data_IF_444949076125
#
_entry.id   IF_444949076125
#
_cell.length_a   1.000
_cell.length_b   1.000
_cell.length_c   1.000
_cell.angle_alpha   90.00
_cell.angle_beta   90.00
_cell.angle_gamma   90.00
#
_symmetry.space_group_name_H-M   'P 1'
#
loop_
_entity.id
_entity.type
_entity.pdbx_description
1 polymer ?
#
# COMPACT_ATOMS: atom_id res chain seq x y z
N UNK A 1 13.72 -11.37 0.02
CA UNK A 1 12.00 -10.80 -0.70
C UNK A 1 11.06 -11.10 1.06
N UNK A 2 11.59 -9.70 1.52
CA UNK A 2 11.10 -9.59 2.75
C UNK A 2 9.72 -9.74 2.57
N UNK A 3 8.85 -10.21 3.58
CA UNK A 3 7.35 -10.80 3.46
C UNK A 3 6.65 -9.16 3.96
N UNK A 4 6.10 -8.79 3.26
CA UNK A 4 4.90 -7.29 3.74
C UNK A 4 4.42 -8.34 4.91
N UNK A 5 4.20 -8.64 6.36
CA UNK A 5 3.83 -8.20 7.38
C UNK A 5 2.07 -7.65 7.28
N UNK A 6 0.78 -8.96 7.46
CA UNK A 6 -0.46 -7.87 7.92
C UNK A 6 -0.62 -6.91 8.19
N UNK A 7 0.51 -6.33 9.63
CA UNK A 7 0.65 -4.77 9.87
C UNK A 7 1.64 -3.86 9.34
N UNK A 8 1.97 -4.49 8.62
CA UNK A 8 2.86 -3.58 7.85
C UNK A 8 1.93 -3.02 6.76
N UNK A 9 1.22 -3.72 5.94
CA UNK A 9 0.53 -3.67 4.67
C UNK A 9 -0.90 -2.66 5.53
N UNK A 10 -0.89 -2.96 6.76
CA UNK A 10 -2.58 -2.08 6.91
C UNK A 10 -2.10 -0.67 7.08
N UNK A 11 -0.96 0.02 7.58
CA UNK A 11 -0.02 0.92 8.02
C UNK A 11 -0.26 1.75 6.80
N UNK A 12 0.80 0.88 5.49
CA UNK A 12 0.99 1.80 3.89
C UNK A 12 -0.06 1.81 3.46
N UNK A 13 -1.39 1.29 3.82
CA UNK A 13 -2.62 0.99 2.97
C UNK A 13 -3.41 2.41 3.44
N UNK A 14 -3.50 2.49 4.80
CA UNK A 14 -3.91 3.84 5.81
C UNK A 14 -2.93 4.86 5.28
N UNK A 15 -1.76 4.91 5.49
CA UNK A 15 -1.36 6.59 5.09
C UNK A 15 -1.26 6.73 3.49
N UNK A 16 -1.31 5.58 2.47
CA UNK A 16 -1.73 6.19 1.19
C UNK A 16 -3.53 6.41 0.92
N UNK A 17 -4.45 6.10 2.05
CA UNK A 17 -5.57 6.93 1.38
C UNK A 17 -5.59 7.86 2.65
N UNK A 18 -4.78 7.99 3.59
CA UNK A 18 -4.91 9.56 4.43
C UNK A 18 -3.52 10.08 4.59
N UNK A 19 -2.80 10.56 3.49
CA UNK A 19 -1.65 11.30 3.20
C UNK A 19 -1.47 12.57 4.56
N UNK A 20 -0.27 12.89 5.21
CA UNK A 20 -0.27 13.88 6.56
C UNK A 20 -0.99 13.21 7.51
N UNK A 21 -1.28 11.84 7.51
CA UNK A 21 -1.79 11.63 8.98
C UNK A 21 -0.42 10.94 10.15
N UNK A 22 -1.05 11.19 11.31
CA UNK A 22 0.28 11.14 12.49
C UNK A 22 0.10 9.74 12.35
N UNK A 23 1.15 9.00 13.45
CA UNK A 23 1.23 7.93 13.92
C UNK A 23 0.09 7.74 14.67
N UNK A 24 -0.83 8.59 15.84
CA UNK A 24 -1.57 7.81 16.64
C UNK A 24 -3.22 7.97 15.59
N UNK A 25 -3.29 9.28 14.35
CA UNK A 25 -4.39 8.55 13.82
C UNK A 25 -4.54 7.44 13.22
N UNK A 26 -3.21 7.15 12.72
CA UNK A 26 -2.64 5.51 12.07
C UNK A 26 -3.08 4.51 12.93
N UNK A 27 -2.84 4.48 14.16
CA UNK A 27 -3.05 3.79 15.46
C UNK A 27 -4.40 3.53 15.61
N UNK A 28 -5.45 4.86 15.43
CA UNK A 28 -7.06 4.61 15.67
C UNK A 28 -7.41 4.23 14.59
N UNK A 29 -7.53 4.10 13.12
CA UNK A 29 -7.56 3.36 11.85
C UNK A 29 -7.51 1.92 11.66
N UNK A 30 -6.10 1.99 11.97
CA UNK A 30 -5.70 0.04 11.87
C UNK A 30 -6.12 -0.43 13.33
N UNK A 31 -6.00 -0.19 14.33
CA UNK A 31 -6.21 -0.96 15.29
C UNK A 31 -4.85 -1.89 15.96
N UNK A 32 -4.07 -0.91 15.37
CA UNK A 32 -2.60 -1.99 15.67
C UNK A 32 -2.13 -0.83 16.85
N UNK A 33 -1.57 -1.74 17.43
CA UNK A 33 -0.65 -0.64 18.48
C UNK A 33 0.37 0.30 17.99
N UNK A 34 0.29 1.51 19.40
CA UNK A 34 1.20 2.60 18.73
C UNK A 34 2.33 2.66 18.48
N UNK A 35 3.30 1.95 19.49
CA UNK A 35 4.86 0.85 19.08
C UNK A 35 4.97 0.07 18.39
N UNK A 36 3.85 -0.52 17.75
CA UNK A 36 4.01 -1.48 16.29
C UNK A 36 3.92 -0.32 15.13
N UNK A 37 2.62 0.40 15.14
CA UNK A 37 3.14 1.59 13.84
C UNK A 37 3.86 2.39 13.76
N UNK A 38 5.16 3.07 15.19
CA UNK A 38 5.97 3.78 15.12
C UNK A 38 7.13 3.07 14.67
N UNK A 39 7.32 1.41 15.09
CA UNK A 39 8.35 1.12 14.66
C UNK A 39 8.49 0.39 13.12
N UNK A 40 6.77 0.50 12.58
CA UNK A 40 7.05 0.22 11.12
C UNK A 40 6.82 1.23 10.46
N UNK A 41 6.58 2.55 10.59
CA UNK A 41 6.43 3.83 10.02
C UNK A 41 7.86 4.42 10.51
N UNK A 42 9.16 4.23 11.21
CA UNK A 42 10.46 3.91 11.57
C UNK A 42 11.25 3.70 10.46
N UNK A 43 11.07 1.98 10.29
CA UNK A 43 11.35 1.16 9.41
C UNK A 43 11.80 1.77 8.09
N UNK A 44 10.34 1.88 8.04
CA UNK A 44 10.08 2.63 6.56
C UNK A 44 10.09 3.70 5.96
N UNK A 45 10.58 4.90 6.83
CA UNK A 45 11.15 6.03 6.43
C UNK A 45 12.41 5.87 6.64
N UNK A 46 13.50 4.82 7.25
CA UNK A 46 14.24 4.30 7.43
C UNK A 46 15.18 3.78 5.61
N UNK A 47 13.99 3.23 5.21
CA UNK A 47 13.94 2.53 4.04
C UNK A 47 13.70 3.50 3.03
N UNK A 48 13.68 4.28 2.89
CA UNK A 48 13.09 5.62 2.14
C UNK A 48 11.52 5.46 1.59
N UNK A 49 10.64 4.59 2.38
CA UNK A 49 9.42 4.16 1.75
C UNK A 49 8.68 5.24 1.83
N UNK A 50 8.37 6.17 3.22
CA UNK A 50 7.84 6.84 4.02
C UNK A 50 8.47 8.47 3.94
N UNK A 51 8.33 9.49 4.41
CA UNK A 51 8.24 10.68 4.35
C UNK A 51 7.58 11.36 5.89
N UNK A 52 8.74 11.44 6.89
CA UNK A 52 8.13 11.72 7.78
C UNK A 52 8.35 13.66 8.34
N UNK A 53 7.37 14.20 8.11
CA UNK A 53 7.74 15.50 8.47
C UNK A 53 7.39 16.09 9.85
N UNK A 54 7.90 16.93 10.61
CA UNK A 54 7.10 17.59 11.97
C UNK A 54 6.78 19.11 11.22
N UNK A 55 5.78 19.37 11.40
CA UNK A 55 4.73 19.98 11.43
C UNK A 55 5.44 21.71 11.98
N UNK A 56 5.75 22.63 11.49
CA UNK A 56 6.75 23.90 11.92
C UNK A 56 5.40 24.62 12.59
N UNK A 57 4.17 24.72 12.32
CA UNK A 57 3.33 25.52 13.17
C UNK A 57 3.07 24.97 14.64
N UNK A 58 3.02 23.17 14.26
CA UNK A 58 2.93 22.82 15.96
C UNK A 58 3.89 21.53 15.75
N UNK A 59 4.67 21.61 16.29
CA UNK A 59 6.33 20.77 16.83
C UNK A 59 5.87 19.37 17.21
N UNK A 60 4.31 19.61 17.87
CA UNK A 60 3.73 18.27 18.70
C UNK A 60 3.30 17.33 17.40
N UNK A 61 2.93 17.85 16.17
CA UNK A 61 2.27 16.79 15.35
C UNK A 61 3.51 16.52 13.98
N UNK A 62 3.63 15.21 13.70
CA UNK A 62 4.40 14.33 13.10
C UNK A 62 3.33 14.29 11.74
N UNK A 63 3.52 14.32 10.79
CA UNK A 63 2.62 13.93 9.46
C UNK A 63 3.68 13.27 8.40
N UNK A 64 2.96 11.79 8.42
CA UNK A 64 3.66 10.52 7.55
C UNK A 64 2.81 10.58 6.29
N UNK A 65 3.75 10.41 5.50
CA UNK A 65 3.29 10.13 3.78
C UNK A 65 4.30 9.35 3.23
N UNK A 66 3.96 8.76 2.42
CA UNK A 66 4.78 7.77 1.45
C UNK A 66 5.59 8.62 0.47
N UNK A 67 6.52 8.50 0.48
CA UNK A 67 8.10 8.79 -0.31
C UNK A 67 7.23 9.24 -1.62
N UNK A 68 7.99 10.06 -2.01
CA UNK A 68 7.97 10.68 -3.83
C UNK A 68 8.14 9.26 -4.59
N UNK A 69 9.41 8.84 -4.37
CA UNK A 69 9.75 7.54 -4.91
C UNK A 69 8.59 6.41 -4.98
N UNK A 70 8.36 6.02 -3.96
CA UNK A 70 7.28 4.96 -2.98
C UNK A 70 6.01 5.57 -4.02
N UNK A 71 5.48 6.61 -4.03
CA UNK A 71 4.38 6.71 -4.39
C UNK A 71 4.22 6.99 -5.85
N UNK A 72 5.69 6.89 -6.79
CA UNK A 72 5.66 7.17 -8.15
C UNK A 72 5.96 5.40 -8.72
N UNK A 73 6.57 4.57 -7.94
CA UNK A 73 6.36 3.24 -7.94
C UNK A 73 5.12 2.79 -7.93
N UNK A 74 3.88 3.15 -6.56
CA UNK A 74 2.66 2.70 -6.88
C UNK A 74 1.84 3.09 -7.68
N UNK A 75 2.29 4.52 -8.43
CA UNK A 75 1.25 4.96 -9.75
C UNK A 75 1.78 4.23 -10.95
N UNK A 76 3.40 4.05 -10.99
CA UNK A 76 3.88 3.21 -11.93
C UNK A 76 2.98 2.04 -12.24
N UNK A 77 2.85 0.83 -10.95
CA UNK A 77 2.41 -0.19 -10.94
C UNK A 77 1.42 -0.69 -11.29
N UNK A 78 0.16 0.79 -10.46
CA UNK A 78 -0.99 0.96 -11.02
C UNK A 78 -1.49 1.22 -12.17
N UNK A 79 -0.55 1.86 -13.53
CA UNK A 79 -0.50 2.06 -14.99
C UNK A 79 0.23 1.36 -15.56
N UNK A 80 1.03 0.28 -14.57
CA UNK A 80 1.47 -1.31 -15.66
C UNK A 80 0.09 -1.37 -15.80
N UNK A 81 -0.54 -1.99 -17.04
CA UNK A 81 -1.59 -2.51 -17.02
C UNK A 81 -1.44 -3.94 -17.04
N UNK A 82 -3.01 -4.65 -16.11
CA UNK A 82 -2.61 -5.51 -15.76
C UNK A 82 -2.39 -6.60 -16.97
N UNK A 83 -2.22 -6.96 -18.01
CA UNK A 83 -2.16 -7.22 -19.29
C UNK A 83 -0.95 -7.31 -19.56
N UNK A 84 0.24 -6.70 -19.47
CA UNK A 84 1.23 -6.10 -19.59
C UNK A 84 2.66 -6.62 -18.32
N UNK A 85 1.86 -6.61 -17.26
CA UNK A 85 2.22 -7.52 -16.23
C UNK A 85 2.27 -9.25 -16.43
N UNK A 86 1.30 -9.50 -16.82
CA UNK A 86 0.95 -11.04 -16.89
C UNK A 86 1.59 -11.42 -18.28
N UNK A 87 1.66 -10.79 -19.26
CA UNK A 87 2.08 -10.89 -20.61
C UNK A 87 4.19 -11.25 -19.89
N UNK A 88 5.07 -10.05 -19.03
CA UNK A 88 6.03 -9.99 -18.52
C UNK A 88 6.13 -11.53 -17.22
N UNK A 89 5.24 -11.66 -16.80
CA UNK A 89 5.51 -12.78 -15.35
C UNK A 89 5.00 -14.22 -15.98
N UNK A 90 3.78 -14.28 -16.80
CA UNK A 90 3.53 -15.66 -17.20
C UNK A 90 3.66 -16.03 -19.04
N UNK A 91 5.61 -15.98 -19.07
CA UNK A 91 5.34 -15.83 -20.75
C UNK A 91 5.14 -17.58 -21.18
N UNK A 92 5.05 -18.50 -20.30
CA UNK A 92 5.04 -20.03 -20.74
C UNK A 92 3.38 -20.10 -20.66
N UNK A 93 2.11 -19.12 -20.68
CA UNK A 93 1.17 -19.20 -20.95
C UNK A 93 0.77 -18.54 -22.38
N UNK A 94 -0.16 -19.40 -22.96
CA UNK A 94 -1.14 -19.40 -24.21
C UNK A 94 -2.02 -18.03 -23.85
N UNK A 95 -1.90 -17.11 -25.06
CA UNK A 95 -3.29 -16.07 -24.85
C UNK A 95 -4.40 -16.33 -24.18
N UNK A 96 -4.32 -17.52 -24.51
CA UNK A 96 -6.17 -18.20 -23.76
C UNK A 96 -6.22 -18.12 -22.63
N UNK A 97 -4.87 -18.54 -21.96
CA UNK A 97 -4.63 -19.00 -20.84
C UNK A 97 -4.42 -17.93 -19.84
N UNK A 98 -3.65 -16.98 -20.49
CA UNK A 98 -3.58 -15.94 -20.04
C UNK A 98 -4.71 -15.05 -20.06
N UNK A 99 -5.42 -14.66 -20.91
CA UNK A 99 -6.87 -14.31 -20.70
C UNK A 99 -7.95 -14.88 -19.81
N UNK A 100 -7.47 -15.78 -19.73
CA UNK A 100 -8.47 -16.80 -18.40
C UNK A 100 -8.04 -16.53 -16.81
N UNK A 101 -6.41 -16.09 -17.08
CA UNK A 101 -6.13 -15.43 -15.83
C UNK A 101 -6.52 -14.23 -15.35
N UNK A 102 -6.69 -13.81 -16.47
CA UNK A 102 -6.76 -12.07 -16.21
C UNK A 102 -7.90 -11.84 -15.62
N UNK A 103 -9.28 -12.66 -16.75
CA UNK A 103 -10.16 -12.94 -16.09
C UNK A 103 -10.74 -13.09 -14.78
N UNK A 104 -10.38 -14.61 -14.06
CA UNK A 104 -10.13 -14.76 -12.79
C UNK A 104 -9.69 -13.67 -11.98
N UNK A 105 -8.73 -13.08 -12.02
CA UNK A 105 -8.32 -11.90 -11.19
C UNK A 105 -8.98 -10.69 -11.18
N UNK A 106 -9.47 -9.83 -12.46
CA UNK A 106 -10.67 -9.16 -12.29
C UNK A 106 -11.72 -9.14 -11.14
N UNK A 107 -12.77 -10.78 -11.54
CA UNK A 107 -13.38 -11.28 -11.01
C UNK A 107 -13.42 -11.29 -9.29
N UNK A 108 -12.51 -11.41 -9.00
CA UNK A 108 -12.02 -11.63 -7.42
C UNK A 108 -11.48 -10.47 -6.90
N UNK A 109 -10.74 -9.70 -7.69
CA UNK A 109 -10.80 -8.31 -7.29
C UNK A 109 -12.51 -7.60 -7.07
N UNK A 110 -13.07 -7.66 -7.56
CA UNK A 110 -14.80 -6.99 -7.82
C UNK A 110 -14.95 -7.43 -6.57
N UNK A 111 -15.29 -8.81 -5.74
CA UNK A 111 -15.69 -9.86 -5.04
C UNK A 111 -14.87 -9.28 -3.64
N UNK A 112 -13.62 -9.14 -3.97
CA UNK A 112 -13.33 -8.58 -2.34
C UNK A 112 -13.80 -6.81 -2.60
N UNK A 113 -13.71 -6.38 -3.72
CA UNK A 113 -13.95 -4.92 -3.24
C UNK A 113 -15.53 -4.73 -3.17
N UNK A 114 -16.42 -5.32 -3.27
CA UNK A 114 -17.65 -5.62 -2.58
C UNK A 114 -17.42 -5.80 -1.40
N UNK A 115 -16.93 -7.10 -0.86
CA UNK A 115 -16.68 -7.40 0.52
C UNK A 115 -16.24 -6.11 1.45
N UNK A 116 -15.49 -5.37 0.73
CA UNK A 116 -14.84 -4.29 1.78
C UNK A 116 -15.92 -2.93 1.38
N UNK A 117 -16.81 -3.00 1.08
CA UNK A 117 -18.09 -1.97 0.82
C UNK A 117 -19.18 -1.81 2.28
N UNK A 118 -19.03 -3.44 2.23
CA UNK A 118 -20.32 -3.83 3.53
C UNK A 118 -20.27 -3.86 4.72
N UNK A 119 -18.54 -3.70 5.21
CA UNK A 119 -18.16 -3.49 6.16
C UNK A 119 -17.70 -1.66 6.72
#
# INVERSE_FOLDING_TARGET
MDRVNAGQLAVFEDVARHPGASIREVTDRTGLAQSLVSRIVGAAAAAGALTVTTDDRDRRRVRIELSSTASAAILQRADEPLDSALEQNTPHLTDQERAALHRHLAAAAELLSRGARVN
#
